data_IF_519728071167
#
_entry.id   IF_519728071167
#
_cell.length_a   1.000
_cell.length_b   1.000
_cell.length_c   1.000
_cell.angle_alpha   90.00
_cell.angle_beta   90.00
_cell.angle_gamma   90.00
#
_symmetry.space_group_name_H-M   'P 1'
#
loop_
_entity.id
_entity.type
_entity.pdbx_description
1 polymer ?
#
# COMPACT_ATOMS: atom_id res chain seq x y z
N UNK A 1 45.28 -16.70 17.20
CA UNK A 1 44.30 -16.17 18.24
C UNK A 1 43.43 -15.68 17.36
N UNK A 2 42.21 -15.92 16.74
CA UNK A 2 41.28 -15.47 15.99
C UNK A 2 40.27 -14.40 17.11
N UNK A 3 40.15 -12.82 16.40
CA UNK A 3 39.02 -12.36 17.64
C UNK A 3 38.11 -12.48 16.51
N UNK A 4 37.24 -13.03 16.84
CA UNK A 4 35.88 -12.79 16.53
C UNK A 4 34.96 -11.65 17.27
N UNK A 5 34.44 -10.42 16.44
CA UNK A 5 33.63 -9.71 16.69
C UNK A 5 32.34 -9.61 16.35
N UNK A 6 31.27 -9.19 17.12
CA UNK A 6 30.04 -9.23 16.73
C UNK A 6 29.54 -8.01 16.53
N UNK A 7 28.91 -8.05 15.33
CA UNK A 7 28.04 -6.78 14.13
C UNK A 7 26.72 -7.05 14.86
N UNK A 8 26.09 -5.74 15.23
CA UNK A 8 24.61 -5.82 15.50
C UNK A 8 24.12 -4.95 14.26
N UNK A 9 22.98 -5.48 13.59
CA UNK A 9 22.49 -5.12 12.68
C UNK A 9 20.73 -4.69 13.43
N UNK A 10 20.49 -3.51 13.25
CA UNK A 10 18.90 -3.26 13.05
C UNK A 10 18.34 -3.18 11.98
N UNK A 11 17.18 -3.96 11.51
CA UNK A 11 16.25 -3.83 10.85
C UNK A 11 15.13 -3.24 10.92
N UNK A 12 14.39 -1.92 10.40
CA UNK A 12 13.51 -1.38 10.73
C UNK A 12 12.52 -1.22 9.29
N UNK A 13 10.85 -1.09 9.77
CA UNK A 13 10.03 -1.03 8.67
C UNK A 13 9.29 0.56 8.89
N UNK A 14 8.80 1.56 7.93
CA UNK A 14 8.57 2.38 7.59
C UNK A 14 7.41 2.67 7.23
N UNK A 15 6.05 2.04 7.88
CA UNK A 15 4.30 1.67 7.53
C UNK A 15 3.78 3.59 6.92
N UNK A 16 4.69 4.61 7.25
CA UNK A 16 4.07 5.57 7.48
C UNK A 16 3.48 6.22 5.42
N UNK A 17 3.78 5.45 4.85
CA UNK A 17 3.25 5.67 3.54
C UNK A 17 2.23 4.69 3.07
N UNK A 18 2.80 3.26 4.04
CA UNK A 18 1.12 2.61 4.14
C UNK A 18 -0.15 3.10 4.51
N UNK A 19 0.26 3.80 5.21
CA UNK A 19 -0.97 3.87 6.53
C UNK A 19 -1.78 5.18 5.55
N UNK A 20 -1.03 5.80 4.98
CA UNK A 20 -1.38 7.15 4.50
C UNK A 20 -2.30 6.59 3.10
N UNK A 21 -1.69 6.10 1.91
CA UNK A 21 -2.12 5.21 1.07
C UNK A 21 -3.75 4.07 1.41
N UNK A 22 -3.67 3.81 2.90
CA UNK A 22 -4.88 3.36 3.56
C UNK A 22 -5.87 3.81 3.71
N UNK A 23 -5.53 5.21 4.65
CA UNK A 23 -6.54 6.43 4.40
C UNK A 23 -6.94 7.09 3.31
N UNK A 24 -6.48 7.37 2.06
CA UNK A 24 -6.47 7.75 1.20
C UNK A 24 -7.68 6.70 0.47
N UNK A 25 -7.52 5.41 0.81
CA UNK A 25 -8.02 4.56 -0.19
C UNK A 25 -9.84 4.76 0.73
N UNK A 26 -10.05 4.55 1.89
CA UNK A 26 -10.87 4.40 2.63
C UNK A 26 -11.83 6.11 2.28
N UNK A 27 -10.58 7.12 1.88
CA UNK A 27 -11.74 8.28 1.47
C UNK A 27 -12.36 8.01 -0.08
N UNK A 28 -11.67 7.17 -0.83
CA UNK A 28 -11.89 7.34 -1.94
C UNK A 28 -13.16 6.52 -2.12
N UNK A 29 -13.21 5.24 -1.00
CA UNK A 29 -14.70 3.88 -1.13
C UNK A 29 -15.96 4.80 -1.04
N UNK A 30 -15.44 5.82 0.35
CA UNK A 30 -16.43 6.18 0.88
C UNK A 30 -17.18 7.74 0.03
N UNK A 31 -16.20 7.80 -0.56
CA UNK A 31 -16.61 8.75 -1.68
C UNK A 31 -17.30 8.01 -2.96
N UNK A 32 -17.23 6.84 -3.36
CA UNK A 32 -17.02 5.97 -4.87
C UNK A 32 -18.95 5.22 -4.42
N UNK A 33 -18.72 4.91 -2.99
CA UNK A 33 -19.93 3.78 -2.64
C UNK A 33 -21.04 4.35 -2.10
N UNK A 34 -21.31 5.93 -2.23
CA UNK A 34 -22.23 7.22 -1.35
C UNK A 34 -23.68 6.75 -2.63
N UNK A 35 -23.50 6.51 -3.64
CA UNK A 35 -24.31 6.44 -4.86
C UNK A 35 -24.47 4.77 -5.50
N UNK A 36 -23.76 4.40 -4.77
CA UNK A 36 -23.54 2.67 -5.74
C UNK A 36 -24.70 1.55 -4.53
N UNK A 37 -25.46 1.20 -5.35
CA UNK A 37 -26.13 0.15 -4.96
C UNK A 37 -25.49 -1.43 -4.02
N UNK A 38 -25.95 -1.86 -3.20
CA UNK A 38 -25.50 -2.49 -2.46
C UNK A 38 -25.12 -3.84 -3.23
N UNK A 39 -25.83 -4.12 -4.16
CA UNK A 39 -25.18 -5.15 -5.33
C UNK A 39 -24.33 -5.67 -5.73
N UNK A 40 -23.63 -4.10 -6.21
CA UNK A 40 -22.62 -3.94 -6.68
C UNK A 40 -21.43 -3.66 -5.79
N UNK A 41 -21.63 -3.17 -4.63
CA UNK A 41 -20.31 -3.19 -3.83
C UNK A 41 -19.69 -4.44 -3.32
N UNK A 42 -20.44 -5.71 -3.73
CA UNK A 42 -20.09 -6.82 -3.11
C UNK A 42 -18.60 -7.48 -4.36
N UNK A 43 -18.76 -7.03 -5.10
CA UNK A 43 -17.82 -6.74 -6.67
C UNK A 43 -16.94 -5.89 -6.29
N UNK A 44 -16.81 -5.26 -5.45
CA UNK A 44 -15.66 -4.32 -5.24
C UNK A 44 -14.94 -4.72 -3.96
N UNK A 45 -15.66 -5.18 -2.82
CA UNK A 45 -15.45 -5.75 -1.79
C UNK A 45 -14.30 -7.17 -2.35
N UNK A 46 -14.55 -7.62 -3.20
CA UNK A 46 -13.84 -8.90 -3.76
C UNK A 46 -12.22 -8.47 -4.10
N UNK A 47 -12.05 -7.36 -4.74
CA UNK A 47 -10.49 -6.83 -5.23
C UNK A 47 -10.33 -6.31 -4.42
N UNK A 48 -10.33 -5.50 -2.95
CA UNK A 48 -10.00 -5.76 -1.95
C UNK A 48 -8.89 -5.57 -1.46
N UNK A 49 -9.48 -7.34 -0.79
CA UNK A 49 -7.93 -8.21 -0.55
C UNK A 49 -6.68 -8.17 -1.32
N UNK A 50 -7.05 -8.30 -2.63
CA UNK A 50 -5.89 -8.69 -3.77
C UNK A 50 -5.16 -7.04 -3.72
N UNK A 51 -5.88 -6.00 -3.16
CA UNK A 51 -4.87 -4.27 -3.41
C UNK A 51 -4.03 -4.53 -1.72
N UNK A 52 -4.82 -4.83 -0.62
CA UNK A 52 -4.18 -4.91 0.75
C UNK A 52 -3.05 -5.88 0.39
N UNK A 53 -3.19 -7.23 -0.12
CA UNK A 53 -1.90 -8.14 -0.49
C UNK A 53 -0.46 -7.38 -1.00
N UNK A 54 -0.79 -6.76 -1.88
CA UNK A 54 -0.14 -6.05 -2.86
C UNK A 54 1.31 -4.84 -1.81
N UNK A 55 1.66 -5.76 -1.28
CA UNK A 55 2.92 -5.03 -0.29
C UNK A 55 4.31 -4.66 -0.94
N UNK A 56 5.02 -3.91 -1.16
CA UNK A 56 6.14 -3.32 -1.68
C UNK A 56 6.79 -2.82 -1.09
N UNK A 57 8.17 -3.41 -0.78
CA UNK A 57 9.15 -2.07 -0.18
C UNK A 57 9.70 -0.87 -1.20
N UNK A 58 9.52 -0.21 -0.70
CA UNK A 58 9.37 1.22 -1.48
C UNK A 58 11.61 1.82 -0.74
N UNK A 59 12.08 2.44 -2.24
CA UNK A 59 13.75 2.60 -1.68
C UNK A 59 14.06 3.02 -0.33
N UNK A 60 15.14 1.70 0.51
CA UNK A 60 16.26 2.09 1.72
C UNK A 60 16.73 2.90 1.09
N UNK A 61 16.32 4.19 2.12
CA UNK A 61 17.76 4.80 1.88
C UNK A 61 18.73 4.69 2.91
N UNK A 62 19.57 4.10 2.42
CA UNK A 62 20.96 3.46 2.98
C UNK A 62 21.80 4.51 2.75
N UNK A 63 21.96 5.48 4.15
CA UNK A 63 23.13 6.60 4.06
C UNK A 63 24.32 5.79 4.08
N UNK A 64 25.57 5.85 2.97
CA UNK A 64 26.44 5.47 3.19
C UNK A 64 27.49 5.75 4.35
N UNK A 65 27.48 5.59 5.04
CA UNK A 65 28.80 6.19 6.65
C UNK A 65 28.52 5.75 7.48
N UNK A 66 26.89 5.77 8.25
CA UNK A 66 27.02 5.66 10.17
C UNK A 66 26.35 5.34 10.41
N UNK A 67 25.45 4.05 9.96
CA UNK A 67 24.45 3.59 10.74
C UNK A 67 24.24 1.62 10.28
N UNK A 68 24.25 0.81 11.24
CA UNK A 68 24.12 -0.55 11.23
C UNK A 68 22.85 -0.83 11.32
N UNK A 69 21.79 0.76 11.02
CA UNK A 69 20.17 0.67 10.83
C UNK A 69 19.90 0.75 9.77
N UNK A 70 18.85 -0.57 8.74
CA UNK A 70 18.25 -0.49 7.82
C UNK A 70 16.96 -0.18 8.11
N UNK A 71 16.41 0.70 7.23
CA UNK A 71 14.95 0.79 7.14
C UNK A 71 14.19 0.76 5.65
N UNK A 72 13.45 0.00 5.77
CA UNK A 72 12.92 -0.24 4.57
C UNK A 72 11.54 0.40 4.83
N UNK A 73 11.23 1.40 3.79
CA UNK A 73 9.49 1.90 3.68
C UNK A 73 8.89 0.83 2.69
N UNK A 74 7.83 0.88 3.08
CA UNK A 74 6.51 -0.02 2.48
C UNK A 74 5.43 0.76 2.24
N UNK A 75 4.53 0.61 0.99
CA UNK A 75 4.07 0.69 0.39
C UNK A 75 2.81 -0.36 -0.28
N UNK A 76 1.94 0.53 -0.39
CA UNK A 76 0.66 -0.83 -1.55
C UNK A 76 1.65 -0.65 -3.32
N UNK A 77 1.22 -1.53 -3.76
CA UNK A 77 2.26 -1.50 -5.46
C UNK A 77 0.98 -1.41 -6.35
N UNK A 78 1.32 -1.87 -7.25
CA UNK A 78 0.50 -1.31 -8.73
C UNK A 78 -1.20 -1.79 -8.26
N UNK A 79 -1.36 -3.09 -7.52
CA UNK A 79 -2.86 -2.83 -8.35
C UNK A 79 -3.49 -1.62 -7.33
N UNK A 80 -2.53 -1.30 -6.31
CA UNK A 80 -3.38 -0.17 -5.52
C UNK A 80 -3.50 0.93 -6.27
N UNK A 81 -2.34 1.47 -7.14
CA UNK A 81 -2.76 2.59 -8.28
C UNK A 81 -3.70 2.06 -9.44
N UNK A 82 -3.77 0.57 -9.74
CA UNK A 82 -4.57 0.26 -10.94
C UNK A 82 -6.27 0.92 -9.78
N UNK A 83 -6.55 0.43 -9.00
CA UNK A 83 -7.96 0.47 -7.98
C UNK A 83 -8.43 1.87 -7.93
N UNK A 84 -6.90 2.80 -7.32
CA UNK A 84 -7.85 3.67 -6.98
C UNK A 84 -7.83 4.48 -8.41
N UNK A 85 -7.11 4.09 -9.43
CA UNK A 85 -7.40 5.06 -10.55
C UNK A 85 -8.41 4.40 -11.50
N UNK A 86 -9.01 3.53 -11.12
CA UNK A 86 -10.62 2.44 -11.65
C UNK A 86 -11.52 3.35 -10.90
N UNK A 87 -11.95 3.17 -9.66
CA UNK A 87 -12.71 4.34 -8.91
C UNK A 87 -12.27 5.92 -9.21
N UNK A 88 -11.51 6.35 -9.49
CA UNK A 88 -11.36 8.37 -10.10
C UNK A 88 -12.23 8.05 -11.19
N UNK A 89 -11.68 7.29 -12.27
CA UNK A 89 -12.40 7.21 -13.68
C UNK A 89 -13.83 6.29 -13.32
N UNK A 90 -14.40 6.39 -12.50
CA UNK A 90 -16.05 5.80 -12.18
C UNK A 90 -16.50 4.62 -13.36
N UNK A 91 -14.98 3.75 -13.25
CA UNK A 91 -15.26 2.74 -14.23
C UNK A 91 -16.35 1.56 -13.85
N UNK A 92 -16.75 1.40 -12.52
CA UNK A 92 -18.36 1.06 -12.08
C UNK A 92 -19.59 2.17 -12.30
N UNK A 93 -19.83 3.49 -13.00
CA UNK A 93 -20.80 3.42 -13.48
C UNK A 93 -21.16 2.69 -14.71
N UNK A 94 -22.48 1.86 -14.56
CA UNK A 94 -23.29 1.58 -15.51
C UNK A 94 -24.15 1.93 -16.13
N UNK A 95 -23.78 3.11 -16.79
CA UNK A 95 -24.54 3.79 -18.05
C UNK A 95 -24.46 3.47 -18.68
N UNK A 96 -23.57 1.99 -18.88
CA UNK A 96 -23.38 1.16 -20.16
C UNK A 96 -24.33 -0.35 -20.64
N UNK A 97 -25.80 0.15 -19.40
CA UNK A 97 -26.56 -1.24 -19.72
C UNK A 97 -27.82 -0.72 -20.01
#
# INVERSE_FOLDING_TARGET
>A
MEKVGKLVVSIGLDTTELEGQISSLQTLLDSALKDIPDHLISTFFSNLPAVLNDIVLADSSSAPGARLDVIHRVRLGAKYERFTAAIRAREFDSDSF
#
